data_IF_191078672063
#
_entry.id   IF_191078672063
#
_cell.length_a   1.000
_cell.length_b   1.000
_cell.length_c   1.000
_cell.angle_alpha   90.00
_cell.angle_beta   90.00
_cell.angle_gamma   90.00
#
_symmetry.space_group_name_H-M   'P 1'
#
loop_
_entity.id
_entity.type
_entity.pdbx_description
1 polymer ?
#
# COMPACT_ATOMS: atom_id res chain seq x y z
N UNK A 1 -11.59 23.33 33.89
CA UNK A 1 -11.78 23.82 33.07
C UNK A 1 -11.10 24.12 31.55
N UNK A 2 -9.77 24.52 31.62
CA UNK A 2 -8.99 25.19 30.35
C UNK A 2 -8.45 24.13 29.63
N UNK A 3 -7.91 22.74 30.46
CA UNK A 3 -7.06 21.37 30.17
C UNK A 3 -8.05 20.21 29.58
N UNK A 4 -9.63 20.55 30.12
CA UNK A 4 -10.40 19.82 29.31
C UNK A 4 -10.93 19.93 27.89
N UNK A 5 -10.96 20.97 27.63
CA UNK A 5 -11.44 21.99 25.94
C UNK A 5 -10.14 21.57 25.07
N UNK A 6 -8.83 21.42 26.27
CA UNK A 6 -7.68 20.95 24.88
C UNK A 6 -7.67 19.74 24.43
N UNK A 7 -7.76 18.41 25.29
CA UNK A 7 -7.63 17.34 25.28
C UNK A 7 -9.01 17.42 24.12
N UNK A 8 -10.16 17.56 23.96
CA UNK A 8 -11.51 17.57 23.24
C UNK A 8 -11.06 18.25 21.88
N UNK A 9 -10.51 18.91 21.90
CA UNK A 9 -9.74 19.36 20.40
C UNK A 9 -9.11 18.40 19.49
N UNK A 10 -8.15 17.69 20.39
CA UNK A 10 -6.80 17.31 20.14
C UNK A 10 -7.48 15.96 19.71
N UNK A 11 -8.64 14.91 20.48
CA UNK A 11 -9.04 13.78 19.75
C UNK A 11 -9.66 13.74 18.99
N UNK A 12 -10.13 14.82 18.52
CA UNK A 12 -11.64 14.83 17.63
C UNK A 12 -10.88 14.90 16.08
N UNK A 13 -9.32 15.12 16.08
CA UNK A 13 -9.11 15.42 14.22
C UNK A 13 -8.14 14.11 13.64
N UNK A 14 -8.87 12.96 14.61
CA UNK A 14 -8.40 11.10 14.26
C UNK A 14 -9.53 10.67 13.29
N UNK A 15 -10.89 11.55 13.61
CA UNK A 15 -11.69 10.38 12.96
C UNK A 15 -11.83 10.49 11.81
N UNK A 16 -11.52 11.62 11.02
CA UNK A 16 -11.73 11.91 9.39
C UNK A 16 -10.95 11.06 8.36
N UNK A 17 -9.76 10.43 9.22
CA UNK A 17 -9.15 9.39 8.36
C UNK A 17 -9.58 8.10 8.19
N UNK A 18 -10.84 7.93 7.34
CA UNK A 18 -10.44 6.77 6.47
C UNK A 18 -11.86 6.14 5.75
N UNK A 19 -12.30 6.75 5.02
CA UNK A 19 -13.18 5.80 3.82
C UNK A 19 -12.63 5.36 2.58
N UNK A 20 -11.02 5.80 2.08
CA UNK A 20 -10.44 5.54 0.54
C UNK A 20 -11.02 4.05 0.36
N UNK A 21 -11.18 4.10 -0.95
CA UNK A 21 -11.30 3.05 -1.54
C UNK A 21 -10.62 1.71 -1.71
N UNK A 22 -9.61 0.86 -1.30
CA UNK A 22 -8.83 0.27 -0.83
C UNK A 22 -8.00 -0.27 -2.39
N UNK A 23 -7.54 0.54 -3.47
CA UNK A 23 -7.08 0.24 -4.42
C UNK A 23 -5.25 -0.65 -4.39
N UNK A 24 -6.14 -1.81 -5.22
CA UNK A 24 -4.74 -2.81 -5.46
C UNK A 24 -3.33 -1.48 -5.84
N UNK A 25 -2.08 -2.38 -5.74
CA UNK A 25 -1.27 -1.68 -6.20
C UNK A 25 -0.68 -2.32 -7.73
N UNK A 26 0.10 -1.83 -8.57
CA UNK A 26 0.62 -2.20 -9.47
C UNK A 26 0.89 -3.40 -9.68
N UNK A 27 2.11 -3.88 -8.59
CA UNK A 27 2.68 -5.01 -8.26
C UNK A 27 2.51 -5.82 -7.36
N UNK A 28 3.07 -7.08 -7.20
CA UNK A 28 2.91 -8.19 -6.16
C UNK A 28 4.57 -8.44 -6.06
N UNK A 29 4.44 -8.91 -4.49
CA UNK A 29 5.81 -9.64 -4.23
C UNK A 29 5.06 -11.04 -3.87
N UNK A 30 5.46 -11.97 -4.88
CA UNK A 30 5.41 -13.33 -4.40
C UNK A 30 6.25 -13.97 -3.52
N UNK A 31 5.68 -14.61 -2.51
CA UNK A 31 6.90 -15.50 -1.61
C UNK A 31 6.43 -17.00 -2.03
N UNK A 32 5.42 -17.37 -1.90
CA UNK A 32 5.02 -18.87 -2.69
C UNK A 32 3.54 -18.59 -3.24
N UNK A 33 3.38 -19.38 -4.04
CA UNK A 33 1.92 -19.92 -4.64
C UNK A 33 0.62 -19.06 -3.77
N UNK A 34 0.80 -19.55 -2.72
CA UNK A 34 -0.29 -18.85 -1.35
C UNK A 34 -0.14 -17.87 -0.99
N UNK A 35 0.93 -16.95 -1.13
CA UNK A 35 1.89 -16.04 0.14
C UNK A 35 2.34 -15.05 -0.65
N UNK A 36 1.33 -13.78 -1.00
CA UNK A 36 1.32 -13.01 -1.98
C UNK A 36 0.65 -11.70 -1.56
N UNK A 37 1.73 -10.38 -1.84
CA UNK A 37 1.10 -9.18 -1.34
C UNK A 37 1.22 -8.50 -2.69
N UNK A 38 0.13 -7.73 -3.16
CA UNK A 38 -0.11 -6.69 -4.34
C UNK A 38 -0.92 -5.41 -3.48
N UNK A 39 0.04 -5.27 -2.53
CA UNK A 39 -0.30 -3.49 -2.16
C UNK A 39 0.79 -2.45 -2.69
N UNK A 40 1.75 -3.23 -3.57
CA UNK A 40 2.77 -2.02 -3.90
C UNK A 40 2.15 -1.34 -5.82
N UNK A 41 2.75 0.23 -5.50
CA UNK A 41 2.62 1.11 -6.62
C UNK A 41 3.25 0.97 -7.71
N UNK A 42 5.10 0.65 -7.16
CA UNK A 42 6.35 0.48 -7.96
C UNK A 42 6.80 -1.11 -7.84
N UNK A 43 7.50 -1.13 -8.57
CA UNK A 43 8.73 -2.19 -8.44
C UNK A 43 9.66 -2.23 -7.82
N UNK A 44 10.30 -1.25 -7.45
CA UNK A 44 10.95 -0.69 -6.62
C UNK A 44 10.63 -0.85 -5.09
N UNK A 45 9.27 -0.51 -4.73
CA UNK A 45 8.81 -0.66 -3.62
C UNK A 45 8.55 -2.29 -3.33
N UNK A 46 8.45 -3.22 -4.37
CA UNK A 46 8.39 -4.67 -4.19
C UNK A 46 9.81 -4.95 -3.83
N UNK A 47 10.65 -4.66 -5.07
CA UNK A 47 11.83 -5.24 -4.87
C UNK A 47 12.65 -4.94 -3.45
N UNK A 48 12.52 -3.55 -2.80
CA UNK A 48 12.98 -3.68 -1.49
C UNK A 48 12.68 -3.86 -0.14
N UNK A 49 10.83 -4.57 -0.75
CA UNK A 49 9.99 -5.86 0.63
C UNK A 49 11.25 -6.54 0.26
N UNK A 50 11.46 -8.00 -0.86
CA UNK A 50 11.86 -8.97 -1.40
C UNK A 50 13.17 -9.32 -1.00
N UNK A 51 13.57 -7.86 -0.52
CA UNK A 51 15.23 -7.72 -0.76
C UNK A 51 15.50 -8.04 0.59
N UNK A 52 16.25 -9.13 1.00
CA UNK A 52 16.40 -10.53 2.10
C UNK A 52 15.44 -11.23 2.93
N UNK A 53 13.59 -10.61 2.35
CA UNK A 53 12.78 -11.60 2.53
C UNK A 53 13.05 -12.98 1.17
N UNK A 54 13.23 -12.53 0.10
CA UNK A 54 12.88 -13.89 -1.07
C UNK A 54 11.96 -13.34 -1.48
N UNK A 55 12.18 -14.43 -2.67
CA UNK A 55 10.73 -14.09 -3.86
C UNK A 55 11.05 -13.26 -4.74
N UNK A 56 10.03 -12.65 -5.44
CA UNK A 56 10.33 -12.71 -6.69
C UNK A 56 9.11 -11.56 -7.14
N UNK A 57 9.40 -10.46 -7.56
CA UNK A 57 8.04 -9.01 -8.16
C UNK A 57 7.71 -9.23 -9.60
N UNK A 58 6.12 -9.54 -9.69
CA UNK A 58 5.33 -9.44 -11.06
C UNK A 58 4.04 -8.26 -10.99
N UNK A 59 3.80 -7.85 -12.61
CA UNK A 59 2.52 -7.05 -12.00
C UNK A 59 1.45 -7.45 -11.41
N UNK A 60 0.60 -6.93 -11.01
CA UNK A 60 -0.43 -7.20 -10.94
C UNK A 60 -1.87 -7.47 -11.28
N UNK A 61 -2.08 -8.96 -11.45
CA UNK A 61 -3.11 -9.35 -13.01
C UNK A 61 -4.28 -8.67 -12.28
N UNK A 62 -4.54 -8.17 -11.50
CA UNK A 62 -6.25 -7.88 -10.52
C UNK A 62 -6.51 -6.19 -11.35
N UNK A 63 -5.46 -5.61 -11.91
CA UNK A 63 -5.20 -4.37 -12.10
C UNK A 63 -5.49 -3.79 -13.46
N UNK A 64 -6.35 -3.37 -13.98
CA UNK A 64 -6.30 -2.95 -15.26
C UNK A 64 -4.91 -2.44 -15.61
N UNK A 65 -4.06 -2.90 -16.75
CA UNK A 65 -2.98 -2.33 -16.58
C UNK A 65 -3.36 -1.07 -17.52
N UNK A 66 -2.99 0.39 -16.41
CA UNK A 66 -3.38 1.48 -16.47
C UNK A 66 -1.89 1.70 -17.26
N UNK A 67 -1.85 1.74 -18.44
CA UNK A 67 -0.57 2.04 -18.75
C UNK A 67 -0.06 3.76 -18.91
N UNK A 68 1.08 3.87 -17.81
CA UNK A 68 2.32 3.76 -18.56
C UNK A 68 3.47 3.24 -17.90
N UNK A 69 3.61 2.06 -17.82
CA UNK A 69 4.40 1.22 -17.10
C UNK A 69 5.75 0.70 -18.08
N UNK A 70 5.12 1.10 -19.79
CA UNK A 70 6.19 0.21 -21.08
C UNK A 70 7.00 1.08 -21.24
N UNK A 71 7.90 2.11 -20.53
CA UNK A 71 8.82 3.30 -20.82
C UNK A 71 9.98 2.78 -20.56
N UNK A 72 10.66 1.69 -21.25
CA UNK A 72 12.18 1.67 -21.18
C UNK A 72 12.40 0.69 -22.13
#
# INVERSE_FOLDING_TARGET
MRYFVVTLIVGSALVLMGAGKARAGAWCAWYDPYTYNCGFNTFQQCQATISGAGGYCAPNSNQPQTAPQRRR
#
